data_IF_846996046390
#
_entry.id   IF_846996046390
#
_cell.length_a   1.000
_cell.length_b   1.000
_cell.length_c   1.000
_cell.angle_alpha   90.00
_cell.angle_beta   90.00
_cell.angle_gamma   90.00
#
_symmetry.space_group_name_H-M   'P 1'
#
loop_
_entity.id
_entity.type
_entity.pdbx_description
1 polymer ?
#
# COMPACT_ATOMS: atom_id res chain seq x y z
N UNK A 1 19.31 0.85 22.14
CA UNK A 1 20.15 0.70 21.21
C UNK A 1 20.20 1.47 19.63
N UNK A 2 21.51 1.93 19.42
CA UNK A 2 20.97 2.99 17.78
C UNK A 2 21.76 1.78 16.67
N UNK A 3 21.37 0.64 16.75
CA UNK A 3 21.69 -0.35 15.63
C UNK A 3 20.80 -0.19 14.36
N UNK A 4 19.37 -0.46 15.46
CA UNK A 4 18.15 -0.22 14.81
C UNK A 4 17.70 1.07 15.11
N UNK A 5 16.42 1.52 13.93
CA UNK A 5 15.86 2.61 14.13
C UNK A 5 14.70 2.16 14.53
N UNK A 6 14.13 1.24 13.88
CA UNK A 6 12.42 1.09 13.60
C UNK A 6 12.03 -0.42 13.85
N UNK A 7 11.33 -0.90 14.68
CA UNK A 7 11.08 -2.15 14.47
C UNK A 7 9.89 -2.50 14.37
N UNK A 8 9.18 -3.71 13.17
CA UNK A 8 7.88 -3.65 12.57
C UNK A 8 7.38 -5.30 12.67
N UNK A 9 6.65 -5.72 12.82
CA UNK A 9 5.91 -6.70 12.77
C UNK A 9 5.01 -6.89 11.32
N UNK A 10 5.08 -8.43 11.16
CA UNK A 10 4.17 -8.86 9.46
C UNK A 10 3.61 -9.76 9.88
N UNK A 11 2.86 -10.02 8.97
CA UNK A 11 2.02 -11.02 8.14
C UNK A 11 1.94 -11.06 7.22
N UNK A 12 2.86 -12.27 6.65
CA UNK A 12 3.41 -12.36 5.46
C UNK A 12 3.63 -10.83 4.67
N UNK A 13 3.60 -10.34 3.86
CA UNK A 13 3.61 -8.80 3.40
C UNK A 13 2.75 -7.97 3.99
N UNK A 14 1.69 -8.19 4.81
CA UNK A 14 1.33 -7.25 5.56
C UNK A 14 1.43 -6.77 7.02
N UNK A 15 2.24 -5.28 7.23
CA UNK A 15 2.05 -5.15 8.57
C UNK A 15 1.24 -4.89 9.53
N UNK A 16 1.47 -5.79 10.24
CA UNK A 16 0.39 -5.79 11.49
C UNK A 16 0.96 -4.78 12.85
N UNK A 17 2.22 -4.64 12.80
CA UNK A 17 2.64 -3.48 14.00
C UNK A 17 3.86 -2.91 14.11
N UNK A 18 4.24 -1.59 14.20
CA UNK A 18 4.93 -0.65 14.12
C UNK A 18 4.62 0.34 13.25
N UNK A 19 5.94 1.30 13.46
CA UNK A 19 7.25 1.17 14.10
C UNK A 19 7.36 0.95 15.46
N UNK A 20 8.23 0.14 15.93
CA UNK A 20 8.69 0.54 17.41
C UNK A 20 10.24 0.40 17.69
N UNK A 21 9.99 1.09 18.32
CA UNK A 21 11.55 1.76 18.77
C UNK A 21 12.52 0.34 19.81
N UNK A 22 13.63 0.23 19.60
CA UNK A 22 14.23 -0.55 20.44
C UNK A 22 14.68 0.40 22.03
N UNK A 23 14.53 -0.36 23.14
CA UNK A 23 14.16 0.56 24.63
C UNK A 23 15.50 0.51 24.72
N UNK A 24 16.38 0.88 25.42
CA UNK A 24 17.44 0.81 26.21
C UNK A 24 18.36 -0.50 26.70
N UNK A 25 17.44 -1.18 26.94
CA UNK A 25 17.50 -2.56 27.41
C UNK A 25 17.77 -3.70 26.76
N UNK A 26 17.21 -3.43 25.04
CA UNK A 26 17.38 -4.05 23.87
C UNK A 26 16.10 -4.69 23.72
N UNK A 27 14.91 -4.33 24.88
CA UNK A 27 13.36 -4.38 24.53
C UNK A 27 12.80 -4.17 23.32
N UNK A 28 12.06 -4.78 22.62
CA UNK A 28 11.37 -4.27 21.80
C UNK A 28 9.60 -4.83 22.01
N UNK A 29 8.96 -3.78 22.55
CA UNK A 29 7.14 -4.16 22.92
C UNK A 29 6.62 -3.97 21.37
N UNK A 30 5.40 -4.66 21.05
CA UNK A 30 4.49 -4.84 20.28
C UNK A 30 3.08 -4.46 20.81
N UNK A 31 2.26 -3.81 21.32
CA UNK A 31 1.03 -4.02 22.07
C UNK A 31 -0.18 -3.40 21.26
N UNK A 32 -1.21 -3.80 21.90
CA UNK A 32 -2.53 -2.95 21.20
C UNK A 32 -3.55 -3.46 22.25
N UNK A 33 -4.11 -2.29 22.78
CA UNK A 33 -5.61 -2.38 23.30
C UNK A 33 -6.76 -3.56 22.84
N UNK A 34 -6.79 -3.77 21.88
CA UNK A 34 -7.83 -4.63 20.86
C UNK A 34 -7.40 -6.15 20.34
N UNK A 35 -5.96 -5.79 20.80
CA UNK A 35 -4.80 -7.39 20.23
C UNK A 35 -3.89 -6.71 19.18
N UNK A 36 -2.99 -7.26 18.58
CA UNK A 36 -1.97 -6.98 17.31
C UNK A 36 -2.63 -7.85 16.12
N UNK A 37 -2.98 -8.71 16.63
CA UNK A 37 -3.96 -10.14 15.39
C UNK A 37 -4.70 -11.53 16.25
N UNK A 38 -5.46 -12.07 15.17
CA UNK A 38 -5.41 -13.57 15.89
C UNK A 38 -4.71 -14.34 15.32
N UNK A 39 -4.88 -15.53 15.79
CA UNK A 39 -4.09 -16.95 15.48
C UNK A 39 -5.55 -17.95 15.66
N UNK A 40 -5.76 -18.17 14.59
CA UNK A 40 -6.20 -19.76 14.05
C UNK A 40 -5.36 -21.02 13.42
N UNK A 41 -4.85 -21.47 14.34
CA UNK A 41 -4.10 -22.76 13.84
C UNK A 41 -2.96 -21.98 13.86
N UNK A 42 -1.92 -21.77 12.27
CA UNK A 42 -0.89 -21.87 12.31
C UNK A 42 -0.33 -20.23 11.35
N UNK A 43 0.37 -19.28 12.38
CA UNK A 43 0.69 -18.07 11.53
C UNK A 43 1.77 -17.67 11.42
N UNK A 44 2.45 -17.00 10.40
CA UNK A 44 4.01 -17.19 10.46
C UNK A 44 4.22 -15.32 10.53
N UNK A 45 4.85 -15.39 11.63
CA UNK A 45 4.91 -13.61 12.17
C UNK A 45 6.36 -13.23 12.05
N UNK A 46 6.74 -12.32 10.75
CA UNK A 46 7.82 -11.44 10.61
C UNK A 46 8.45 -10.31 11.42
N UNK A 47 9.85 -10.30 11.96
CA UNK A 47 9.92 -9.40 12.22
C UNK A 47 11.01 -8.97 11.31
N UNK A 48 10.43 -6.98 11.17
CA UNK A 48 11.64 -6.32 10.28
C UNK A 48 12.22 -4.82 10.75
N UNK A 49 12.94 -4.61 10.53
CA UNK A 49 13.77 -3.60 11.20
C UNK A 49 14.68 -2.21 10.21
N UNK A 50 14.78 -1.33 10.62
CA UNK A 50 15.59 -0.13 10.13
C UNK A 50 17.18 -0.22 10.22
N UNK A 51 18.18 -0.85 9.56
CA UNK A 51 19.47 -0.50 9.96
C UNK A 51 19.92 0.76 10.39
N UNK A 52 20.11 1.12 11.34
CA UNK A 52 21.05 2.55 11.30
C UNK A 52 22.37 2.63 10.27
N UNK A 53 22.91 3.63 9.55
CA UNK A 53 23.83 3.86 9.18
C UNK A 53 25.19 3.73 10.04
N UNK A 54 26.01 3.50 9.48
CA UNK A 54 27.56 2.96 10.16
C UNK A 54 27.45 2.15 10.86
N UNK A 55 26.91 1.10 10.70
CA UNK A 55 27.00 -0.01 11.68
C UNK A 55 27.42 -1.46 11.05
N UNK A 56 28.16 -1.30 10.07
CA UNK A 56 28.92 -2.52 9.31
C UNK A 56 29.91 -3.01 10.71
N UNK A 57 30.03 -4.35 10.55
CA UNK A 57 30.13 -5.13 11.10
C UNK A 57 30.16 -5.41 12.52
N UNK A 58 28.65 -4.84 12.86
CA UNK A 58 27.83 -5.31 14.21
C UNK A 58 27.04 -6.61 13.63
N UNK A 59 26.68 -6.98 14.47
CA UNK A 59 25.30 -8.24 14.77
C UNK A 59 24.03 -7.72 15.54
N UNK A 60 22.94 -8.08 14.82
CA UNK A 60 21.68 -8.36 14.94
C UNK A 60 21.13 -9.59 15.46
N UNK A 61 20.50 -9.85 16.57
CA UNK A 61 19.47 -11.00 16.46
C UNK A 61 18.45 -10.47 17.78
N UNK A 62 17.31 -11.28 17.12
CA UNK A 62 16.41 -11.35 18.29
C UNK A 62 15.92 -12.67 18.88
N UNK A 63 15.76 -12.69 19.85
CA UNK A 63 14.60 -13.33 20.97
C UNK A 63 13.33 -13.12 21.12
N UNK A 64 12.52 -13.78 21.38
CA UNK A 64 10.89 -13.94 21.22
C UNK A 64 10.96 -14.15 22.65
N UNK A 65 10.75 -12.79 23.96
CA UNK A 65 10.64 -12.91 25.06
C UNK A 65 9.52 -13.87 25.50
N UNK A 66 8.39 -13.28 25.39
CA UNK A 66 7.02 -13.56 25.16
C UNK A 66 5.64 -13.06 24.23
N UNK A 67 4.59 -13.59 24.72
CA UNK A 67 3.15 -13.25 24.05
C UNK A 67 2.19 -13.29 24.87
N UNK A 68 1.66 -12.11 24.74
CA UNK A 68 -0.03 -11.98 25.42
C UNK A 68 -0.79 -12.60 24.77
N UNK A 69 -1.59 -13.63 25.19
CA UNK A 69 -3.05 -14.27 24.07
C UNK A 69 -4.14 -13.89 24.94
N UNK A 70 -3.88 -12.68 25.77
CA UNK A 70 -5.43 -12.40 26.90
C UNK A 70 -5.67 -12.89 28.24
N UNK A 71 -4.94 -13.91 28.26
CA UNK A 71 -4.83 -15.07 29.42
C UNK A 71 -3.91 -14.61 30.21
N UNK A 72 -2.94 -13.88 29.81
CA UNK A 72 -1.56 -13.51 30.70
C UNK A 72 -0.34 -13.75 29.79
N UNK A 73 0.53 -13.14 29.97
CA UNK A 73 1.89 -13.13 29.23
C UNK A 73 2.94 -14.77 29.66
N UNK A 74 2.76 -15.63 28.46
CA UNK A 74 3.88 -16.58 28.36
C UNK A 74 4.93 -16.35 27.69
N UNK A 75 5.80 -16.45 28.75
CA UNK A 75 7.46 -16.72 28.57
C UNK A 75 8.10 -17.13 27.78
N UNK A 76 8.95 -17.19 27.36
CA UNK A 76 9.48 -18.00 26.27
C UNK A 76 10.94 -17.97 26.41
N UNK A 77 11.82 -19.49 26.40
CA UNK A 77 13.08 -19.42 26.68
C UNK A 77 13.67 -20.09 25.79
N UNK A 78 14.52 -19.53 24.82
CA UNK A 78 15.27 -19.85 24.14
C UNK A 78 14.86 -20.12 22.62
N UNK A 79 13.58 -19.11 22.16
CA UNK A 79 13.44 -19.23 20.75
C UNK A 79 13.79 -17.77 20.14
N UNK A 80 15.03 -18.09 19.83
CA UNK A 80 15.51 -17.36 19.41
C UNK A 80 15.72 -17.19 17.81
N UNK A 81 16.01 -16.42 17.27
CA UNK A 81 16.35 -16.23 15.45
C UNK A 81 17.67 -16.15 15.13
N UNK A 82 17.87 -15.72 13.81
CA UNK A 82 19.84 -15.75 13.60
C UNK A 82 20.30 -14.70 13.89
N UNK A 83 21.17 -14.62 14.02
CA UNK A 83 22.46 -13.36 14.42
C UNK A 83 22.55 -13.14 12.66
N UNK A 84 22.18 -11.68 12.14
CA UNK A 84 22.51 -11.33 10.96
C UNK A 84 23.73 -10.37 11.28
N UNK A 85 25.18 -10.26 10.31
CA UNK A 85 25.90 -9.42 10.53
C UNK A 85 25.82 -8.31 9.44
N UNK A 86 26.18 -7.13 10.09
CA UNK A 86 25.60 -5.75 8.95
C UNK A 86 27.14 -5.97 7.94
N UNK A 87 26.55 -6.16 6.73
CA UNK A 87 27.99 -5.73 5.62
C UNK A 87 28.11 -4.70 5.40
N UNK A 88 29.03 -4.49 5.03
CA UNK A 88 29.34 -2.71 4.49
C UNK A 88 29.28 -3.27 2.86
N UNK A 89 28.12 -2.70 2.40
CA UNK A 89 27.80 -2.80 0.69
C UNK A 89 27.05 -1.32 0.26
N UNK A 90 27.18 -1.03 -0.55
CA UNK A 90 26.38 0.06 -1.38
C UNK A 90 24.84 -0.46 -1.76
N UNK A 91 24.61 0.12 -1.33
CA UNK A 91 22.84 -0.10 -1.88
C UNK A 91 22.30 0.30 -2.84
N UNK A 92 21.71 0.32 -3.56
CA UNK A 92 20.70 1.30 -4.73
C UNK A 92 20.60 2.14 -3.31
N UNK A 93 20.17 3.52 -4.53
CA UNK A 93 19.47 4.34 -4.17
C UNK A 93 18.45 4.61 -4.34
N UNK A 94 17.23 4.78 -3.51
CA UNK A 94 15.47 5.23 -4.28
C UNK A 94 15.15 6.84 -3.69
N UNK A 95 14.92 7.58 -4.55
CA UNK A 95 14.59 8.76 -3.88
C UNK A 95 13.67 9.14 -4.74
N UNK A 96 12.62 10.22 -3.91
CA UNK A 96 11.66 10.99 -3.94
C UNK A 96 11.78 12.21 -4.75
N UNK A 97 11.76 12.95 -5.78
CA UNK A 97 12.75 14.41 -5.82
C UNK A 97 11.63 15.34 -4.85
N UNK A 98 12.29 16.13 -4.15
CA UNK A 98 11.35 17.08 -3.36
C UNK A 98 10.28 18.25 -4.52
N UNK A 99 9.62 18.87 -4.67
CA UNK A 99 9.66 19.97 -5.23
C UNK A 99 7.74 19.25 -6.00
N UNK A 100 7.44 18.14 -6.16
CA UNK A 100 6.73 17.89 -6.52
C UNK A 100 5.21 17.89 -5.42
N UNK A 101 4.67 19.40 -5.45
CA UNK A 101 3.46 19.43 -4.82
C UNK A 101 2.49 18.06 -4.82
N UNK A 102 1.75 17.86 -4.09
CA UNK A 102 0.58 16.66 -3.85
C UNK A 102 0.35 16.39 -5.64
N UNK A 103 0.87 15.08 -5.68
CA UNK A 103 -0.07 14.93 -7.40
C UNK A 103 -0.58 13.33 -7.04
N UNK A 104 -2.02 13.92 -8.14
CA UNK A 104 -2.10 14.46 -8.36
C UNK A 104 -2.91 16.09 -7.84
N UNK A 105 -3.05 17.10 -8.37
CA UNK A 105 -3.59 18.04 -7.34
C UNK A 105 -4.71 17.79 -7.04
N UNK A 106 -5.17 18.68 -5.52
CA UNK A 106 -6.46 18.56 -5.73
C UNK A 106 -7.95 18.67 -6.78
N UNK A 107 -8.61 17.25 -6.48
CA UNK A 107 -9.32 17.18 -7.65
C UNK A 107 -10.85 16.64 -7.27
N UNK A 108 -11.92 17.27 -8.33
CA UNK A 108 -13.15 16.57 -7.74
C UNK A 108 -13.57 16.01 -8.77
N UNK A 109 -13.70 14.49 -8.37
CA UNK A 109 -14.58 13.80 -9.27
C UNK A 109 -15.84 12.71 -8.84
N UNK A 110 -16.44 12.64 -9.82
CA UNK A 110 -18.27 11.98 -9.63
C UNK A 110 -17.98 10.69 -9.53
N UNK A 111 -19.08 10.03 -8.58
CA UNK A 111 -18.82 8.73 -8.72
C UNK A 111 -19.45 8.54 -9.47
N UNK A 112 -18.76 7.11 -10.55
CA UNK A 112 -19.05 6.36 -11.64
C UNK A 112 -18.01 6.71 -12.01
N UNK A 113 -17.17 7.77 -11.65
CA UNK A 113 -15.64 7.56 -12.74
C UNK A 113 -14.61 6.46 -12.84
N UNK A 114 -14.15 5.92 -13.58
CA UNK A 114 -13.53 4.81 -13.72
C UNK A 114 -11.93 5.13 -13.92
N UNK A 115 -10.73 4.14 -13.74
CA UNK A 115 -9.32 4.50 -13.38
C UNK A 115 -8.94 5.89 -13.38
N UNK A 116 -8.58 6.40 -12.45
CA UNK A 116 -8.84 8.16 -11.93
C UNK A 116 -7.25 7.58 -11.08
N UNK A 117 -6.35 8.63 -11.43
CA UNK A 117 -5.42 8.46 -11.11
C UNK A 117 -5.47 9.38 -9.64
N UNK A 118 -5.03 8.77 -8.87
CA UNK A 118 -5.61 9.49 -7.52
C UNK A 118 -4.35 9.53 -6.81
N UNK A 119 -2.70 9.18 -7.32
CA UNK A 119 -1.78 9.39 -6.25
C UNK A 119 -0.84 9.19 -6.93
N UNK A 120 0.25 9.79 -7.55
CA UNK A 120 1.58 10.11 -8.58
C UNK A 120 2.98 10.64 -7.82
N UNK A 121 3.50 9.69 -8.39
CA UNK A 121 4.73 10.88 -8.07
C UNK A 121 6.22 10.17 -8.62
N UNK A 122 6.97 11.04 -9.29
CA UNK A 122 8.09 10.73 -9.44
C UNK A 122 9.41 9.65 -8.46
N UNK A 123 10.08 8.87 -8.88
CA UNK A 123 10.77 7.94 -8.21
C UNK A 123 12.39 7.47 -8.96
N UNK A 124 13.04 8.17 -8.45
CA UNK A 124 14.66 7.89 -8.79
C UNK A 124 15.38 6.65 -8.06
N UNK A 125 15.88 6.23 -9.57
CA UNK A 125 16.65 4.26 -8.78
C UNK A 125 17.99 5.26 -9.39
N UNK A 126 19.00 4.62 -8.33
CA UNK A 126 20.16 5.14 -8.56
C UNK A 126 21.24 4.13 -7.99
N UNK A 127 22.71 3.68 -8.48
CA UNK A 127 23.53 2.97 -8.13
C UNK A 127 22.91 1.12 -8.86
N UNK A 128 21.87 0.83 -8.56
CA UNK A 128 21.50 -0.31 -9.11
C UNK A 128 19.83 -0.57 -9.11
N UNK A 129 19.37 -1.24 -9.84
CA UNK A 129 17.84 -1.69 -9.91
C UNK A 129 17.35 -2.03 -8.21
N UNK A 130 16.57 -2.37 -8.15
CA UNK A 130 15.35 -2.32 -6.85
C UNK A 130 14.73 -3.45 -7.74
N UNK A 131 14.08 -4.13 -6.57
CA UNK A 131 12.84 -5.23 -6.66
C UNK A 131 12.00 -5.21 -6.13
N UNK A 132 10.49 -4.22 -6.51
CA UNK A 132 9.52 -3.59 -5.36
C UNK A 132 8.94 -5.53 -4.86
N UNK A 133 8.38 -5.49 -4.07
CA UNK A 133 7.79 -6.70 -3.29
C UNK A 133 6.20 -6.17 -2.81
N UNK A 134 6.23 -4.97 -2.63
CA UNK A 134 4.98 -4.51 -1.75
C UNK A 134 5.09 -2.45 -2.09
N UNK A 135 3.90 -2.39 -2.29
CA UNK A 135 3.84 -1.16 -2.07
C UNK A 135 2.21 -0.71 -0.84
N UNK A 136 2.20 -0.10 0.02
CA UNK A 136 1.38 -0.07 1.01
C UNK A 136 0.71 1.45 1.03
N UNK A 137 -0.42 2.28 0.98
CA UNK A 137 -0.81 3.16 1.17
C UNK A 137 -1.87 3.41 2.05
N UNK A 138 -2.19 4.42 2.88
CA UNK A 138 -3.08 5.01 4.00
C UNK A 138 -4.11 5.54 3.00
N UNK A 139 -5.17 5.00 3.32
CA UNK A 139 -6.54 6.00 2.76
C UNK A 139 -6.98 6.80 3.51
N UNK A 140 -7.13 7.88 3.95
CA UNK A 140 -7.16 9.46 4.65
C UNK A 140 -8.47 9.54 4.72
N UNK A 141 -9.39 10.29 5.15
CA UNK A 141 -10.24 11.52 5.19
C UNK A 141 -11.51 10.88 5.28
N UNK A 142 -12.48 11.48 5.06
CA UNK A 142 -14.68 11.02 5.40
C UNK A 142 -14.44 9.84 4.59
N UNK A 143 -14.14 9.76 3.59
CA UNK A 143 -15.01 8.77 2.36
C UNK A 143 -14.44 7.36 3.31
N UNK A 144 -15.85 6.30 3.14
CA UNK A 144 -15.68 5.67 3.26
C UNK A 144 -14.88 4.58 3.10
N UNK A 145 -14.09 3.72 3.41
CA UNK A 145 -13.03 2.92 2.33
C UNK A 145 -13.71 1.84 1.10
N UNK A 146 -15.05 1.69 1.28
CA UNK A 146 -15.38 1.35 0.03
C UNK A 146 -15.98 1.81 -1.23
N UNK A 147 -15.39 3.12 -0.68
CA UNK A 147 -15.65 4.46 -1.93
C UNK A 147 -14.82 4.33 -3.13
N UNK A 148 -13.58 3.38 -3.24
CA UNK A 148 -12.88 3.39 -4.14
C UNK A 148 -13.21 1.69 -4.85
N UNK A 149 -12.81 1.37 -6.37
CA UNK A 149 -12.49 -0.09 -6.18
C UNK A 149 -11.61 -0.33 -7.35
N UNK A 150 -11.27 -1.68 -7.53
CA UNK A 150 -10.53 -1.74 -8.72
C UNK A 150 -9.31 -0.45 -8.95
N UNK A 151 -8.63 -0.68 -7.56
CA UNK A 151 -8.05 -0.07 -7.30
C UNK A 151 -5.74 -1.13 -8.03
N UNK A 152 -5.56 0.00 -8.74
CA UNK A 152 -3.88 -0.69 -9.51
C UNK A 152 -3.28 0.24 -9.44
N UNK A 153 -2.00 -0.19 -9.12
CA UNK A 153 -0.22 0.28 -8.82
C UNK A 153 0.28 0.01 -10.51
N UNK A 154 0.62 1.78 -10.93
CA UNK A 154 0.57 1.51 -12.57
C UNK A 154 2.33 2.25 -12.32
N UNK A 155 3.15 1.83 -13.26
CA UNK A 155 4.67 2.34 -13.04
C UNK A 155 5.08 2.60 -14.46
N UNK A 156 5.61 3.68 -14.72
CA UNK A 156 5.89 4.11 -16.32
C UNK A 156 5.17 3.45 -17.42
N UNK A 157 3.34 3.78 -16.89
CA UNK A 157 2.57 3.44 -17.87
C UNK A 157 1.65 1.74 -17.88
N UNK A 158 2.74 1.19 -16.96
CA UNK A 158 2.44 -0.52 -16.86
C UNK A 158 1.78 -0.58 -15.54
N UNK A 159 0.21 -1.41 -15.47
CA UNK A 159 -0.28 -1.96 -14.39
C UNK A 159 0.46 -3.26 -14.00
N UNK A 160 0.66 -2.64 -12.67
CA UNK A 160 2.13 -3.65 -11.96
C UNK A 160 1.40 -5.10 -11.17
N UNK A 161 0.16 -4.11 -11.03
CA UNK A 161 -0.23 -5.11 -9.43
C UNK A 161 -1.90 -4.67 -9.08
N UNK A 162 -2.67 -5.67 -9.27
CA UNK A 162 -3.81 -5.10 -8.57
C UNK A 162 -3.83 -4.67 -7.21
N UNK A 163 -4.83 -3.50 -6.57
CA UNK A 163 -4.79 -3.55 -4.88
C UNK A 163 -6.04 -3.93 -4.26
N UNK A 164 -6.07 -4.51 -3.14
CA UNK A 164 -6.79 -4.80 -2.21
C UNK A 164 -7.10 -3.37 -1.01
N UNK A 165 -8.23 -2.70 -0.83
CA UNK A 165 -8.62 -2.08 0.05
C UNK A 165 -9.09 -2.45 1.45
N UNK A 166 -8.39 -2.63 2.76
CA UNK A 166 -8.93 -3.06 3.99
C UNK A 166 -9.76 -2.42 4.61
N UNK A 167 -10.54 -3.13 5.48
CA UNK A 167 -11.40 -2.08 6.50
C UNK A 167 -11.29 -0.97 7.39
N UNK A 168 -9.12 -1.34 7.16
CA UNK A 168 -8.64 0.38 7.95
C UNK A 168 -8.22 1.36 7.18
N UNK A 169 -8.62 1.37 5.66
CA UNK A 169 -8.75 1.74 4.81
C UNK A 169 -7.07 1.70 4.52
N UNK A 170 -6.38 0.31 4.62
CA UNK A 170 -4.73 0.19 3.72
C UNK A 170 -5.19 -0.44 2.59
N UNK A 171 -4.57 0.08 1.34
CA UNK A 171 -4.75 -0.02 -0.14
C UNK A 171 -3.16 -0.79 -0.06
N UNK A 172 -3.00 -1.97 -0.18
CA UNK A 172 -1.82 -3.01 -0.25
C UNK A 172 -1.79 -3.32 -1.72
N UNK A 173 -0.56 -3.42 -2.79
CA UNK A 173 -0.16 -3.86 -3.54
C UNK A 173 0.82 -4.99 -3.25
N UNK A 174 0.91 -5.83 -4.24
CA UNK A 174 1.38 -6.89 -3.96
C UNK A 174 2.07 -7.50 -5.58
N UNK A 175 2.99 -6.73 -5.81
CA UNK A 175 3.38 -7.68 -7.49
C UNK A 175 3.85 -9.09 -7.40
N UNK A 176 3.19 -9.84 -8.65
CA UNK A 176 3.87 -11.33 -8.63
C UNK A 176 4.74 -11.20 -8.86
N UNK A 177 5.92 -12.10 -8.17
CA UNK A 177 7.55 -12.25 -8.18
C UNK A 177 8.03 -11.03 -7.94
N UNK A 178 7.40 -9.90 -7.48
CA UNK A 178 8.20 -8.65 -7.29
C UNK A 178 7.97 -7.76 -8.92
N UNK A 179 8.30 -6.75 -8.83
CA UNK A 179 8.94 -5.74 -10.29
C UNK A 179 9.73 -4.81 -10.05
N UNK A 180 10.88 -5.03 -11.31
CA UNK A 180 12.24 -4.76 -11.10
C UNK A 180 12.16 -3.33 -11.37
N UNK A 181 12.14 -2.64 -10.77
CA UNK A 181 12.66 -0.82 -11.09
C UNK A 181 13.94 -0.56 -11.90
N UNK A 182 14.66 0.03 -12.67
CA UNK A 182 16.03 -0.27 -13.53
C UNK A 182 16.27 1.20 -12.95
N UNK A 183 17.57 1.45 -12.83
CA UNK A 183 18.37 2.94 -12.65
C UNK A 183 17.38 3.88 -13.17
N UNK A 184 17.18 4.79 -13.03
CA UNK A 184 16.86 6.03 -13.77
C UNK A 184 15.24 6.43 -13.26
N UNK A 185 14.48 7.52 -13.31
CA UNK A 185 13.34 8.08 -12.97
C UNK A 185 12.17 7.04 -13.98
N UNK A 186 11.50 7.31 -12.69
CA UNK A 186 9.98 6.28 -13.05
C UNK A 186 8.82 7.03 -12.47
N UNK A 187 7.81 6.85 -12.81
CA UNK A 187 6.59 7.51 -12.45
C UNK A 187 5.38 6.68 -12.14
N UNK A 188 5.36 6.90 -10.89
CA UNK A 188 4.38 5.52 -10.16
C UNK A 188 3.27 6.15 -9.84
N UNK A 189 2.33 5.94 -10.19
CA UNK A 189 0.32 6.10 -10.18
C UNK A 189 -0.61 5.35 -9.54
N UNK A 190 -1.26 5.52 -8.50
CA UNK A 190 -2.64 4.59 -8.15
C UNK A 190 -3.45 4.95 -9.04
N UNK A 191 -4.14 4.56 -9.57
CA UNK A 191 -5.75 4.69 -10.28
C UNK A 191 -6.35 3.68 -9.36
N UNK A 192 -8.18 4.90 -9.44
CA UNK A 192 -8.83 3.68 -8.87
C UNK A 192 -10.02 3.92 -9.86
N UNK A 193 -11.48 3.84 -9.49
CA UNK A 193 -13.08 3.61 -9.99
C UNK A 193 -13.14 4.41 -8.51
N UNK A 194 -14.02 5.42 -8.86
CA UNK A 194 -14.52 6.09 -7.83
C UNK A 194 -16.12 5.43 -7.80
N UNK A 195 -16.70 4.43 -6.88
CA UNK A 195 -18.00 4.31 -6.77
C UNK A 195 -19.37 4.53 -5.84
N UNK A 196 -18.35 5.42 -4.82
CA UNK A 196 -19.10 5.53 -3.87
C UNK A 196 -18.89 6.88 -3.27
N UNK A 197 -19.84 7.39 -1.99
CA UNK A 197 -18.95 8.59 -0.82
C UNK A 197 -18.97 9.90 -1.56
N UNK A 198 -20.33 10.29 -2.19
CA UNK A 198 -20.54 11.67 -2.71
C UNK A 198 -20.61 12.78 -1.37
N UNK A 199 -19.89 14.20 -1.52
CA UNK A 199 -19.52 15.43 -0.86
C UNK A 199 -18.91 14.45 0.30
N UNK A 200 -18.18 13.39 0.05
CA UNK A 200 -16.65 13.09 1.32
C UNK A 200 -15.32 13.58 0.49
N UNK A 201 -14.35 13.54 0.99
CA UNK A 201 -13.03 13.58 0.44
C UNK A 201 -11.71 12.48 1.03
N UNK A 202 -10.91 11.74 0.34
CA UNK A 202 -9.69 11.29 0.50
C UNK A 202 -8.71 11.54 0.05
N UNK A 203 -7.40 10.83 0.49
CA UNK A 203 -6.21 11.21 0.19
C UNK A 203 -5.66 9.94 -0.03
N UNK A 204 -4.66 9.22 -0.97
CA UNK A 204 -3.63 8.39 -0.13
C UNK A 204 -2.40 8.51 0.35
N UNK A 205 -1.62 7.77 1.05
CA UNK A 205 -0.65 8.71 2.01
C UNK A 205 0.24 7.33 1.88
N UNK A 206 1.66 7.53 2.01
CA UNK A 206 2.48 6.52 2.41
C UNK A 206 3.13 7.57 3.43
N UNK A 207 2.95 6.48 5.04
CA UNK A 207 3.27 7.22 5.89
C UNK A 207 4.44 6.81 6.59
N UNK A 208 4.93 5.67 6.07
CA UNK A 208 6.35 5.11 6.70
C UNK A 208 7.16 4.89 6.01
N UNK A 209 8.38 4.61 6.00
CA UNK A 209 9.69 4.42 4.84
C UNK A 209 9.20 2.66 4.40
N UNK A 210 8.74 2.09 5.72
CA UNK A 210 8.26 0.29 5.48
C UNK A 210 7.25 -0.05 4.58
N UNK A 211 6.47 1.39 4.31
CA UNK A 211 5.22 1.13 2.72
C UNK A 211 5.38 0.93 1.87
N UNK A 212 6.79 0.47 1.02
CA UNK A 212 7.61 0.34 0.30
C UNK A 212 8.19 -0.51 0.43
N UNK A 213 8.08 -1.78 -0.11
CA UNK A 213 9.19 -2.52 0.13
C UNK A 213 10.19 -2.82 -1.29
N UNK A 214 11.43 -1.98 -0.99
CA UNK A 214 12.56 -2.19 -2.15
C UNK A 214 13.27 -3.17 -1.30
N UNK A 215 13.89 -4.11 -2.67
CA UNK A 215 15.00 -5.15 -2.54
C UNK A 215 16.25 -4.62 -3.57
N UNK A 216 17.11 -4.68 -3.08
CA UNK A 216 18.51 -4.20 -4.17
C UNK A 216 18.78 -5.51 -4.93
N UNK A 217 18.95 -5.55 -5.98
CA UNK A 217 18.80 -6.83 -6.97
C UNK A 217 20.12 -7.18 -7.00
N UNK A 218 21.13 -7.09 -5.94
CA UNK A 218 22.41 -7.53 -6.22
C UNK A 218 22.57 -8.16 -4.90
N UNK A 219 21.74 -7.73 -3.98
CA UNK A 219 22.18 -7.91 -2.88
C UNK A 219 20.83 -8.75 -1.75
N UNK A 220 20.39 -9.93 -1.96
CA UNK A 220 19.41 -10.93 -1.70
C UNK A 220 19.43 -10.39 -0.18
N UNK A 221 17.99 -9.74 0.60
CA UNK A 221 17.21 -9.56 1.75
C UNK A 221 17.59 -8.64 2.14
N UNK A 222 18.68 -7.75 1.22
CA UNK A 222 18.61 -6.18 1.82
C UNK A 222 17.68 -5.27 0.96
N UNK A 223 16.82 -4.27 2.29
CA UNK A 223 15.98 -4.26 2.04
C UNK A 223 16.21 -2.28 2.21
N UNK A 224 15.90 -1.39 0.75
CA UNK A 224 16.41 0.07 0.43
C UNK A 224 15.56 0.78 0.85
N UNK A 225 15.70 1.33 1.60
CA UNK A 225 14.44 2.61 2.09
C UNK A 225 14.99 3.81 1.07
N UNK A 226 13.58 4.43 0.62
CA UNK A 226 13.34 5.42 -0.27
C UNK A 226 13.53 6.83 0.89
N UNK A 227 14.40 7.90 -0.05
CA UNK A 227 14.54 8.97 0.62
C UNK A 227 12.96 9.81 0.12
N UNK A 228 13.40 11.40 1.01
CA UNK A 228 12.41 11.93 0.55
C UNK A 228 12.81 13.54 0.36
N UNK A 229 13.91 13.76 -0.69
CA UNK A 229 14.38 15.00 -0.90
C UNK A 229 13.72 16.21 0.08
N UNK A 230 14.20 16.43 0.75
CA UNK A 230 13.18 17.90 1.66
C UNK A 230 12.55 17.79 2.64
N UNK A 231 12.94 16.06 3.38
CA UNK A 231 11.88 15.61 4.50
C UNK A 231 13.12 15.41 5.36
N UNK A 232 13.02 15.22 6.52
CA UNK A 232 13.81 14.78 7.65
C UNK A 232 13.18 13.57 7.30
N UNK A 233 14.08 12.48 7.73
CA UNK A 233 13.49 10.85 7.70
C UNK A 233 12.43 10.72 9.31
N UNK A 234 11.50 10.43 9.06
CA UNK A 234 10.59 10.09 10.30
C UNK A 234 9.83 10.67 10.40
N UNK A 235 9.16 11.89 9.90
CA UNK A 235 8.39 12.59 10.15
C UNK A 235 7.11 13.23 9.21
N UNK A 236 7.52 13.11 7.68
CA UNK A 236 6.64 13.60 6.86
C UNK A 236 5.92 12.13 5.94
N UNK A 237 4.69 12.67 6.33
CA UNK A 237 3.98 11.46 5.42
C UNK A 237 3.46 12.02 3.63
N UNK A 238 4.00 11.46 2.26
CA UNK A 238 3.88 11.44 1.27
C UNK A 238 2.58 11.47 1.04
N UNK A 239 1.76 12.56 0.88
CA UNK A 239 0.59 12.95 0.66
C UNK A 239 -0.09 12.77 -0.82
N UNK A 240 -0.85 12.17 -1.22
CA UNK A 240 -1.56 12.48 -2.22
C UNK A 240 -2.02 13.80 -2.84
N UNK A 241 -2.88 13.82 -3.18
CA UNK A 241 -4.12 15.12 -3.35
C UNK A 241 -5.44 14.95 -3.10
N UNK A 242 -5.72 16.03 -2.82
CA UNK A 242 -7.12 15.77 -1.71
C UNK A 242 -8.26 15.63 -2.89
N UNK A 243 -9.30 14.37 -2.85
CA UNK A 243 -9.87 13.99 -3.74
C UNK A 243 -11.36 14.01 -3.25
N UNK A 244 -12.03 15.47 -4.13
CA UNK A 244 -13.36 15.16 -3.41
C UNK A 244 -14.11 15.02 -4.50
N UNK A 245 -15.00 13.78 -4.01
CA UNK A 245 -16.16 13.01 -4.53
C UNK A 245 -17.54 13.90 -4.88
N UNK A 246 -17.79 14.02 -5.75
CA UNK A 246 -19.30 14.77 -6.41
C UNK A 246 -20.06 13.94 -6.21
N UNK A 247 -21.57 14.29 -6.23
CA UNK A 247 -22.63 13.62 -6.25
C UNK A 247 -22.98 12.71 -7.29
N UNK A 248 -23.95 11.92 -6.75
CA UNK A 248 -23.96 10.78 -7.09
C UNK A 248 -24.34 10.72 -8.91
N UNK A 249 -23.90 9.84 -9.44
CA UNK A 249 -24.20 10.02 -11.27
C UNK A 249 -25.24 8.54 -11.54
N UNK A 250 -25.83 8.59 -12.76
CA UNK A 250 -26.19 7.47 -13.33
C UNK A 250 -26.16 6.99 -14.59
N UNK A 251 -25.43 5.93 -15.18
CA UNK A 251 -25.06 5.60 -16.18
C UNK A 251 -25.90 4.80 -16.76
N UNK A 252 -26.34 4.98 -17.99
CA UNK A 252 -27.24 4.77 -18.55
C UNK A 252 -26.36 3.68 -20.08
N UNK A 253 -26.68 2.47 -20.07
CA UNK A 253 -26.41 1.64 -21.03
C UNK A 253 -26.80 1.02 -21.63
N UNK A 254 -26.63 0.41 -23.24
CA UNK A 254 -28.06 -0.16 -24.19
C UNK A 254 -27.40 -2.09 -23.44
N UNK A 255 -28.72 -2.57 -23.15
CA UNK A 255 -28.13 -4.04 -22.61
C UNK A 255 -28.16 -5.03 -24.01
N UNK A 256 -27.15 -5.25 -24.21
CA UNK A 256 -26.64 -5.98 -25.42
C UNK A 256 -27.42 -7.28 -25.22
N UNK A 257 -28.11 -7.79 -24.18
CA UNK A 257 -28.76 -8.75 -24.02
C UNK A 257 -29.78 -9.38 -25.23
N UNK A 258 -30.58 -8.42 -25.61
CA UNK A 258 -31.23 -8.24 -26.29
C UNK A 258 -30.78 -8.32 -28.07
N UNK A 259 -30.64 -9.62 -28.75
CA UNK A 259 -30.27 -9.58 -30.28
C UNK A 259 -30.92 -8.26 -30.72
N UNK A 260 -30.47 -8.16 -31.62
CA UNK A 260 -30.89 -6.61 -32.39
C UNK A 260 -32.14 -7.19 -33.77
N UNK A 261 -33.45 -7.48 -32.86
CA UNK A 261 -34.88 -7.59 -33.95
C UNK A 261 -34.51 -6.97 -34.45
N UNK A 262 -34.29 -6.93 -36.13
CA UNK A 262 -34.67 -6.26 -36.98
C UNK A 262 -36.45 -6.07 -37.71
N UNK A 263 -36.77 -6.72 -37.11
CA UNK A 263 -38.50 -7.20 -37.48
C UNK A 263 -39.68 -8.02 -36.37
N UNK A 264 -40.18 -6.57 -36.41
CA UNK A 264 -41.69 -7.14 -35.50
C UNK A 264 -42.66 -7.28 -36.65
N UNK A 265 -43.60 -8.83 -35.80
CA UNK A 265 -44.83 -8.92 -36.52
C UNK A 265 -45.73 -8.09 -36.40
N UNK A 266 -46.67 -7.47 -37.36
CA UNK A 266 -47.72 -6.46 -37.64
C UNK A 266 -48.77 -7.98 -36.12
N UNK A 267 -49.20 -7.16 -35.57
CA UNK A 267 -50.42 -7.56 -34.24
C UNK A 267 -49.53 -8.36 -33.12
N UNK A 268 -48.34 -8.68 -33.27
CA UNK A 268 -47.80 -9.14 -32.11
C UNK A 268 -47.82 -8.15 -31.10
N UNK A 269 -48.17 -8.79 -29.80
CA UNK A 269 -48.50 -7.95 -28.34
C UNK A 269 -47.31 -8.44 -27.24
N UNK A 270 -46.73 -7.12 -26.93
CA UNK A 270 -45.96 -7.37 -25.22
C UNK A 270 -44.64 -7.43 -26.50
N UNK A 271 -44.08 -7.05 -27.13
CA UNK A 271 -42.84 -7.28 -27.82
C UNK A 271 -41.40 -6.28 -27.05
N UNK A 272 -40.56 -6.63 -26.51
CA UNK A 272 -39.51 -5.73 -25.65
C UNK A 272 -38.84 -5.17 -27.52
N UNK A 273 -38.91 -3.54 -27.12
CA UNK A 273 -38.22 -2.42 -27.72
C UNK A 273 -36.80 -2.30 -27.80
N UNK A 274 -36.77 -1.93 -26.78
CA UNK A 274 -35.67 -1.38 -26.30
C UNK A 274 -35.37 -1.87 -24.85
N UNK A 275 -34.20 -2.33 -24.39
CA UNK A 275 -33.74 -2.25 -22.71
C UNK A 275 -32.08 -1.75 -22.73
N UNK A 276 -32.51 -1.37 -21.34
CA UNK A 276 -31.06 -0.56 -20.72
C UNK A 276 -31.16 -0.73 -19.62
N UNK A 277 -29.22 -0.88 -19.20
CA UNK A 277 -29.24 -1.10 -17.96
C UNK A 277 -29.03 0.32 -17.25
N UNK A 278 -29.19 0.45 -16.01
CA UNK A 278 -29.41 1.48 -15.54
C UNK A 278 -28.31 1.40 -14.54
N UNK A 279 -27.20 2.15 -13.73
CA UNK A 279 -26.13 1.59 -12.83
C UNK A 279 -26.07 3.37 -12.14
N UNK A 280 -26.92 3.26 -10.78
CA UNK A 280 -26.67 4.46 -10.24
C UNK A 280 -24.99 4.37 -9.30
N UNK A 281 -24.41 5.08 -8.96
CA UNK A 281 -23.14 5.68 -8.11
C UNK A 281 -23.19 6.59 -7.44
N UNK A 282 -22.49 6.60 -5.88
CA UNK A 282 -23.25 7.19 -4.76
C UNK A 282 -24.20 7.36 -3.60
N UNK A 283 -24.27 7.91 -2.79
CA UNK A 283 -25.29 7.31 -2.16
C UNK A 283 -25.60 8.90 -1.87
#
# INVERSE_FOLDING_TARGET
>A
DTTLTNVYLYDGMTRIAGPASVSKDGTVLFNSVSGLFAVTGMKNITVRGDVATGKSGNTIGFALAGVDAGTGMTSFVGVTGPVLQIGSVTLAGVDMPSGASTLPSAQSLNAGSVAQNVWERSVNVSSRAVNLSRAQFKMIGSAPTGSIANVKLNIDGMNIADGTVDSNGVVAFVPTNGYSLTTGNHTVKVFADIVGGSDRTFYLSLENASDILLEDSQVAGAYVMYTVAGLTTGTSNLLGGIVTIQGGSIVVTQDTSINNVTTLVGGATNQTLAKWKLTSYGE
#
